data_IF_243071021038
#
_entry.id   IF_243071021038
#
_cell.length_a   1.000
_cell.length_b   1.000
_cell.length_c   1.000
_cell.angle_alpha   90.00
_cell.angle_beta   90.00
_cell.angle_gamma   90.00
#
_symmetry.space_group_name_H-M   'P 1'
#
loop_
_entity.id
_entity.type
_entity.pdbx_description
1 polymer ?
#
# COMPACT_ATOMS: atom_id res chain seq x y z
N UNK A 1 -3.93 -18.91 -2.62
CA UNK A 1 -3.28 -18.22 -1.85
C UNK A 1 -1.78 -18.03 -2.31
N UNK A 2 -1.27 -17.99 -3.30
CA UNK A 2 0.19 -18.09 -4.35
C UNK A 2 0.32 -16.46 -5.09
N UNK A 3 -0.75 -16.11 -5.65
CA UNK A 3 -0.70 -14.61 -6.56
C UNK A 3 -0.17 -13.60 -6.17
N UNK A 4 -0.33 -13.44 -4.58
CA UNK A 4 -0.21 -12.05 -3.82
C UNK A 4 1.38 -11.84 -3.67
N UNK A 5 2.00 -13.43 -3.72
CA UNK A 5 3.59 -13.32 -3.69
C UNK A 5 3.93 -12.96 -4.70
N UNK A 6 4.12 -13.39 -6.22
CA UNK A 6 4.41 -13.23 -7.29
C UNK A 6 3.50 -11.46 -7.71
N UNK A 7 3.00 -11.26 -7.24
CA UNK A 7 2.87 -9.95 -7.59
C UNK A 7 3.66 -9.07 -6.60
N UNK A 8 3.88 -9.32 -5.53
CA UNK A 8 4.82 -8.66 -4.79
C UNK A 8 6.21 -8.18 -4.58
N UNK A 9 6.68 -9.88 -5.44
CA UNK A 9 8.12 -9.82 -6.39
C UNK A 9 7.66 -9.30 -7.48
N UNK A 10 6.71 -8.88 -8.14
CA UNK A 10 6.91 -8.29 -9.75
C UNK A 10 7.22 -6.75 -9.11
N UNK A 11 6.26 -6.09 -8.17
CA UNK A 11 6.12 -5.06 -7.64
C UNK A 11 7.63 -4.64 -7.00
N UNK A 12 8.43 -5.77 -6.44
CA UNK A 12 9.81 -5.37 -5.98
C UNK A 12 11.09 -5.14 -6.81
N UNK A 13 10.30 -5.85 -8.04
CA UNK A 13 11.37 -5.95 -8.99
C UNK A 13 11.52 -4.24 -10.43
N UNK A 14 10.24 -3.97 -10.07
CA UNK A 14 9.64 -2.73 -10.54
C UNK A 14 10.43 -1.59 -9.62
N UNK A 15 10.30 -1.67 -8.13
CA UNK A 15 10.85 -0.47 -7.79
C UNK A 15 12.52 -0.72 -7.40
N UNK A 16 13.59 -2.01 -7.61
CA UNK A 16 14.70 -2.06 -7.59
C UNK A 16 14.87 -1.20 -8.99
N UNK A 17 14.17 -1.21 -10.02
CA UNK A 17 14.23 -0.53 -11.61
C UNK A 17 14.04 0.96 -11.36
N UNK A 18 13.13 1.22 -10.90
CA UNK A 18 12.98 2.72 -10.31
C UNK A 18 11.77 2.99 -8.84
N UNK A 19 12.79 3.25 -8.21
CA UNK A 19 12.19 3.88 -6.65
C UNK A 19 11.20 5.07 -6.56
N UNK A 20 11.02 5.62 -7.54
CA UNK A 20 9.66 6.50 -7.09
C UNK A 20 8.72 6.49 -8.21
N UNK A 21 8.76 4.97 -8.62
CA UNK A 21 7.13 4.01 -9.03
C UNK A 21 5.97 4.21 -7.74
N UNK A 22 5.69 5.43 -7.29
CA UNK A 22 4.35 5.43 -6.95
C UNK A 22 3.48 4.36 -7.36
N UNK A 23 3.09 4.03 -8.19
CA UNK A 23 2.08 2.98 -8.19
C UNK A 23 2.68 1.45 -8.15
N UNK A 24 4.08 1.38 -8.08
CA UNK A 24 4.13 -0.15 -7.58
C UNK A 24 4.46 -0.36 -5.89
N UNK A 25 4.69 0.81 -5.36
CA UNK A 25 4.63 0.90 -3.78
C UNK A 25 3.00 0.91 -3.77
N UNK A 26 2.24 1.41 -4.32
CA UNK A 26 0.49 1.52 -3.72
C UNK A 26 0.36 0.01 -3.86
N UNK A 27 0.40 -0.66 -5.37
CA UNK A 27 -0.31 -1.91 -5.30
C UNK A 27 0.42 -2.96 -4.58
N UNK A 28 1.64 -3.03 -3.76
CA UNK A 28 2.01 -3.42 -3.06
C UNK A 28 1.36 -3.97 -1.46
N UNK A 29 1.62 -2.16 -1.27
CA UNK A 29 0.11 -1.86 -0.04
C UNK A 29 -0.81 -2.40 -0.33
N UNK A 30 -1.62 -2.83 -1.06
CA UNK A 30 -2.47 -3.15 -1.53
C UNK A 30 -3.01 -4.78 -1.30
N UNK A 31 -1.81 -5.65 -2.24
CA UNK A 31 -1.53 -6.95 -1.24
C UNK A 31 -0.98 -7.28 -0.22
N UNK A 32 -0.30 -6.38 0.79
CA UNK A 32 -0.12 -7.04 1.88
C UNK A 32 -1.36 -6.54 2.66
N UNK A 33 -2.14 -5.57 2.71
CA UNK A 33 -3.86 -4.98 3.44
C UNK A 33 -4.41 -6.36 2.92
N UNK A 34 -4.72 -6.77 1.80
CA UNK A 34 -5.43 -8.37 1.34
C UNK A 34 -4.93 -9.11 2.09
N UNK A 35 -3.70 -9.15 2.72
CA UNK A 35 -2.99 -10.51 3.40
C UNK A 35 -3.47 -10.02 5.21
N UNK A 36 -4.01 -9.27 5.35
CA UNK A 36 -3.75 -8.72 6.65
C UNK A 36 -2.68 -8.23 7.79
N UNK A 37 -1.82 -7.92 6.45
CA UNK A 37 -0.30 -7.51 7.13
C UNK A 37 -0.26 -5.60 7.00
N UNK A 38 -0.66 -5.71 8.01
CA UNK A 38 -1.10 -4.23 8.35
C UNK A 38 0.48 -3.40 8.30
N UNK A 39 1.41 -4.09 9.23
CA UNK A 39 2.79 -3.24 9.41
C UNK A 39 3.31 -2.70 7.68
N UNK A 40 3.66 -3.91 6.56
CA UNK A 40 3.97 -3.84 5.43
C UNK A 40 2.72 -3.10 4.72
N UNK A 41 1.74 -3.03 5.04
CA UNK A 41 0.50 -2.24 4.10
C UNK A 41 0.80 -0.60 4.71
N UNK A 42 0.85 -0.04 5.53
CA UNK A 42 1.28 0.93 5.91
C UNK A 42 2.85 1.32 5.72
N UNK A 43 3.36 0.76 5.59
CA UNK A 43 4.92 1.05 4.86
C UNK A 43 5.03 1.31 3.67
N UNK A 44 4.47 0.60 2.90
CA UNK A 44 4.53 0.61 1.08
C UNK A 44 3.43 1.93 0.55
N UNK A 45 2.57 1.63 1.21
CA UNK A 45 1.33 3.05 1.38
C UNK A 45 2.13 4.29 1.77
N UNK A 46 2.72 4.45 2.66
CA UNK A 46 3.34 5.59 3.29
C UNK A 46 4.55 6.56 1.99
N UNK A 47 5.13 5.28 1.36
CA UNK A 47 6.26 5.36 0.28
C UNK A 47 4.93 6.08 -0.95
N UNK A 48 3.98 5.05 -1.21
CA UNK A 48 3.34 5.76 -2.43
C UNK A 48 2.48 7.15 -2.15
N UNK A 49 2.02 7.51 -0.88
CA UNK A 49 1.77 8.95 -0.22
C UNK A 49 2.92 9.95 -0.28
N UNK A 50 4.29 9.87 -0.07
CA UNK A 50 5.35 10.47 -0.42
C UNK A 50 5.17 10.99 -1.65
N UNK A 51 5.31 9.93 -2.52
CA UNK A 51 5.69 10.46 -4.06
C UNK A 51 4.43 10.91 -4.93
N UNK A 52 3.10 10.33 -4.38
CA UNK A 52 2.12 10.92 -4.80
C UNK A 52 1.02 11.10 -3.57
N UNK A 53 1.02 11.93 -2.87
CA UNK A 53 -0.58 12.51 -1.87
C UNK A 53 -1.66 11.91 -2.05
N UNK A 54 -2.07 11.90 -3.06
CA UNK A 54 -3.38 11.23 -3.72
C UNK A 54 -3.85 10.28 -3.40
N UNK A 55 -2.91 9.22 -3.50
CA UNK A 55 -3.18 7.82 -3.05
C UNK A 55 -3.68 7.64 -1.06
N UNK A 56 -3.74 8.99 -0.78
CA UNK A 56 -4.20 9.17 0.68
C UNK A 56 -5.82 8.70 0.65
N UNK A 57 -6.18 9.33 -0.07
CA UNK A 57 -7.49 10.18 -0.81
C UNK A 57 -7.76 8.76 -0.80
N UNK A 58 -7.22 7.96 -1.89
CA UNK A 58 -7.58 6.66 -2.53
C UNK A 58 -8.07 5.28 -1.63
N UNK A 59 -6.95 5.27 -0.45
CA UNK A 59 -6.85 4.79 0.10
C UNK A 59 -8.08 4.02 1.43
N UNK A 60 -8.36 5.31 1.28
CA UNK A 60 -9.79 5.93 2.28
C UNK A 60 -11.09 5.30 1.85
N UNK A 61 -11.15 4.91 0.62
CA UNK A 61 -12.64 4.50 -0.50
C UNK A 61 -12.03 2.99 -0.97
N UNK A 62 -11.04 2.41 -1.22
CA UNK A 62 -10.47 1.32 -1.75
C UNK A 62 -10.78 0.13 -0.52
N UNK A 63 -11.11 -0.42 -1.53
CA UNK A 63 -11.88 -2.16 -0.90
C UNK A 63 -10.49 -2.59 -0.77
N UNK A 64 -9.33 -2.77 -1.09
CA UNK A 64 -8.60 -3.56 -0.76
C UNK A 64 -8.01 -3.41 0.68
N UNK A 65 -8.23 -2.35 1.13
CA UNK A 65 -7.98 -1.48 2.74
C UNK A 65 -9.11 -2.00 3.44
N UNK A 66 -9.80 -2.47 3.40
CA UNK A 66 -11.35 -2.31 3.93
C UNK A 66 -10.97 -3.53 5.19
N UNK A 67 -10.41 -4.51 4.65
CA UNK A 67 -9.64 -5.48 6.21
C UNK A 67 -9.14 -4.89 7.27
N UNK A 68 -8.49 -4.12 7.38
CA UNK A 68 -6.97 -2.91 7.73
C UNK A 68 -7.85 -1.39 7.60
N UNK A 69 -8.78 -0.90 7.58
CA UNK A 69 -8.87 0.53 7.41
C UNK A 69 -9.40 0.78 8.88
N UNK A 70 -9.76 0.28 9.40
CA UNK A 70 -10.42 0.87 11.15
C UNK A 70 -8.76 0.46 12.47
N UNK A 71 -7.48 -0.23 11.43
CA UNK A 71 -6.50 0.02 12.39
C UNK A 71 -5.88 0.81 12.92
N UNK A 72 -5.80 1.39 14.26
CA UNK A 72 -5.70 2.29 14.62
C UNK A 72 -4.39 3.52 13.49
N UNK A 73 -3.12 2.70 13.51
CA UNK A 73 -1.94 2.79 12.88
C UNK A 73 -2.76 3.56 10.88
N UNK A 74 -3.09 2.41 10.91
CA UNK A 74 -3.61 2.79 8.87
C UNK A 74 -4.48 4.16 8.79
N UNK A 75 -5.50 4.11 10.01
CA UNK A 75 -6.94 5.05 10.00
C UNK A 75 -5.81 6.38 10.28
N UNK A 76 -4.79 6.70 11.35
CA UNK A 76 -4.01 7.38 11.73
C UNK A 76 -3.32 8.08 10.27
N UNK A 77 -2.78 7.12 9.38
CA UNK A 77 -2.19 6.94 8.13
C UNK A 77 -2.69 8.04 7.03
N UNK A 78 -3.91 7.84 6.79
CA UNK A 78 -4.86 8.49 5.72
C UNK A 78 -5.75 9.14 6.00
N UNK A 79 -6.40 9.98 7.62
CA UNK A 79 -6.90 10.31 7.97
C UNK A 79 -5.82 11.92 8.48
N UNK A 80 -4.21 11.56 8.52
CA UNK A 80 -3.72 13.11 8.59
C UNK A 80 -3.59 13.75 7.46
N UNK A 81 -3.60 15.01 7.48
CA UNK A 81 -3.29 16.42 7.10
C UNK A 81 -2.05 16.69 6.33
#
# INVERSE_FOLDING_TARGET
>A
LQRYQEAIASYDKALELNPDKDKAWYNKACAYSLQNNVDLAIENLTQAINLNPEYREMAKTDSDFDNIREKPNFKSLIESE
#
